data_IF_682405951631
#
_entry.id   IF_682405951631
#
_cell.length_a   1.000
_cell.length_b   1.000
_cell.length_c   1.000
_cell.angle_alpha   90.00
_cell.angle_beta   90.00
_cell.angle_gamma   90.00
#
_symmetry.space_group_name_H-M   'P 1'
#
loop_
_entity.id
_entity.type
_entity.pdbx_description
1 polymer ?
#
# COMPACT_ATOMS: atom_id res chain seq x y z
N UNK A 1 5.90 -8.30 -31.26
CA UNK A 1 6.87 -8.72 -30.31
C UNK A 1 5.44 -8.63 -28.88
N UNK A 2 4.93 -10.14 -28.95
CA UNK A 2 4.85 -10.46 -27.69
C UNK A 2 5.32 -10.00 -26.38
N UNK A 3 4.84 -8.99 -25.82
CA UNK A 3 5.33 -8.89 -24.21
C UNK A 3 5.05 -10.13 -23.41
N UNK A 4 5.54 -10.69 -22.74
CA UNK A 4 4.82 -12.08 -21.55
C UNK A 4 3.89 -11.12 -20.91
N UNK A 5 2.88 -11.83 -21.16
CA UNK A 5 1.21 -11.68 -20.08
C UNK A 5 1.50 -12.31 -18.67
N UNK A 6 3.13 -12.78 -18.89
CA UNK A 6 2.92 -13.81 -16.89
C UNK A 6 3.09 -13.20 -16.04
N UNK A 7 3.61 -11.76 -15.53
CA UNK A 7 4.22 -11.14 -14.84
C UNK A 7 2.95 -10.31 -14.01
N UNK A 8 2.42 -9.36 -15.11
CA UNK A 8 0.68 -8.57 -14.51
C UNK A 8 -0.32 -10.17 -14.01
N UNK A 9 -0.48 -10.70 -14.77
CA UNK A 9 -0.83 -12.55 -13.88
C UNK A 9 -1.03 -12.57 -12.58
N UNK A 10 0.58 -12.48 -12.14
CA UNK A 10 1.25 -13.37 -10.96
C UNK A 10 0.46 -11.98 -9.52
N UNK A 11 0.85 -10.99 -10.17
CA UNK A 11 0.29 -10.16 -9.00
C UNK A 11 -1.29 -10.10 -8.76
N UNK A 12 -2.32 -9.76 -9.93
CA UNK A 12 -3.29 -10.04 -10.05
C UNK A 12 -3.87 -11.27 -9.07
N UNK A 13 -3.04 -12.75 -9.37
CA UNK A 13 -3.20 -13.95 -8.90
C UNK A 13 -3.21 -13.97 -7.38
N UNK A 14 -1.85 -12.57 -6.73
CA UNK A 14 -1.67 -13.37 -5.37
C UNK A 14 -2.62 -12.25 -5.27
N UNK A 15 -2.95 -11.08 -5.36
CA UNK A 15 -3.78 -10.28 -4.77
C UNK A 15 -5.38 -11.05 -4.50
N UNK A 16 -5.51 -11.57 -6.07
CA UNK A 16 -7.30 -12.29 -5.77
C UNK A 16 -7.07 -13.71 -5.11
N UNK A 17 -6.17 -14.20 -4.39
CA UNK A 17 -5.91 -15.19 -3.56
C UNK A 17 -6.15 -14.95 -2.75
N UNK A 18 -5.90 -16.03 -1.44
CA UNK A 18 -6.15 -16.12 -0.13
C UNK A 18 -5.42 -14.65 0.86
N UNK A 19 -4.44 -13.87 0.26
CA UNK A 19 -4.07 -13.29 0.17
C UNK A 19 -4.81 -11.79 0.65
N UNK A 20 -5.61 -11.35 -0.53
CA UNK A 20 -6.18 -10.58 -0.54
C UNK A 20 -7.71 -10.48 0.49
N UNK A 21 -7.94 -11.32 0.63
CA UNK A 21 -9.13 -12.10 1.57
C UNK A 21 -8.46 -11.35 3.05
N UNK A 22 -7.14 -12.22 3.39
CA UNK A 22 -7.06 -12.00 4.54
C UNK A 22 -6.89 -10.16 4.89
N UNK A 23 -6.21 -9.67 4.33
CA UNK A 23 -6.26 -8.12 3.80
C UNK A 23 -7.46 -7.31 3.85
N UNK A 24 -8.63 -7.89 3.20
CA UNK A 24 -10.29 -7.18 3.48
C UNK A 24 -10.22 -7.78 4.71
N UNK A 25 -10.24 -8.87 5.41
CA UNK A 25 -10.97 -8.93 6.57
C UNK A 25 -10.12 -8.20 8.07
N UNK A 26 -8.99 -8.25 7.78
CA UNK A 26 -7.95 -7.43 8.29
C UNK A 26 -8.29 -5.60 8.71
N UNK A 27 -9.35 -5.28 7.65
CA UNK A 27 -9.41 -3.65 7.48
C UNK A 27 -9.23 -3.01 8.78
N UNK A 28 -10.30 -3.08 9.87
CA UNK A 28 -10.54 -2.18 10.71
C UNK A 28 -9.29 -2.00 11.60
N UNK A 29 -8.00 -3.45 11.61
CA UNK A 29 -6.86 -3.71 12.31
C UNK A 29 -5.59 -2.35 11.51
N UNK A 30 -5.59 -2.72 10.26
CA UNK A 30 -5.19 -1.78 9.46
C UNK A 30 -5.56 -0.40 8.60
N UNK A 31 -6.65 -0.36 9.13
CA UNK A 31 -7.02 1.11 9.27
C UNK A 31 -6.22 1.90 10.39
N UNK A 32 -6.51 1.30 11.47
CA UNK A 32 -6.74 2.22 12.85
C UNK A 32 -5.06 2.06 13.07
N UNK A 33 -4.07 1.05 12.56
CA UNK A 33 -2.75 0.99 12.42
C UNK A 33 -2.33 1.61 11.22
N UNK A 34 -2.52 2.28 10.62
CA UNK A 34 -1.58 2.99 9.28
C UNK A 34 -2.51 4.55 9.63
N UNK A 35 -3.71 4.54 10.19
CA UNK A 35 -4.36 5.83 10.20
C UNK A 35 -2.98 7.64 10.56
N UNK A 36 -2.28 7.32 11.19
CA UNK A 36 -1.27 8.21 11.39
C UNK A 36 -0.37 8.68 9.75
N UNK A 37 -0.51 7.32 9.41
CA UNK A 37 0.42 8.00 7.38
C UNK A 37 -0.68 8.46 6.43
N UNK A 38 -2.10 7.85 6.91
CA UNK A 38 -3.29 8.60 6.34
C UNK A 38 -3.44 10.55 6.18
N UNK A 39 -3.25 10.71 7.28
CA UNK A 39 -3.39 12.24 7.25
C UNK A 39 -2.12 13.20 6.27
N UNK A 40 -0.72 12.85 6.66
CA UNK A 40 0.29 12.73 5.78
C UNK A 40 -0.40 12.67 4.28
N UNK A 41 -1.25 12.10 3.73
CA UNK A 41 -1.53 11.92 1.73
C UNK A 41 -2.30 13.22 2.33
N UNK A 42 -3.46 13.32 3.22
CA UNK A 42 -4.63 14.40 3.18
C UNK A 42 -4.12 15.52 2.74
N UNK A 43 -3.21 15.63 3.87
CA UNK A 43 -2.39 17.38 3.38
C UNK A 43 -1.64 17.42 2.20
N UNK A 44 -1.84 16.84 1.33
CA UNK A 44 -0.85 17.06 -0.37
C UNK A 44 -2.31 17.27 -1.05
N UNK A 45 -3.56 17.46 -0.45
CA UNK A 45 -4.54 17.65 -1.28
C UNK A 45 -5.11 18.83 -0.81
N UNK A 46 -4.49 19.81 -0.67
CA UNK A 46 -5.26 21.12 0.02
C UNK A 46 -5.27 21.78 -1.56
N UNK A 47 -6.38 21.28 -2.06
CA UNK A 47 -7.02 21.71 -3.33
C UNK A 47 -8.01 22.92 -2.74
N UNK A 48 -7.93 23.56 -3.61
CA UNK A 48 -9.65 24.37 -4.13
C UNK A 48 -10.64 23.38 -4.10
N UNK A 49 -12.00 23.90 -3.26
CA UNK A 49 -13.27 22.59 -3.78
C UNK A 49 -13.56 21.89 -4.67
N UNK A 50 -13.59 21.07 -5.02
CA UNK A 50 -13.96 20.36 -6.38
C UNK A 50 -12.92 19.34 -7.33
N UNK A 51 -11.60 19.12 -6.83
CA UNK A 51 -10.27 18.78 -7.33
C UNK A 51 -10.83 16.83 -7.70
N UNK A 52 -10.31 16.41 -8.70
CA UNK A 52 -10.22 15.14 -8.70
C UNK A 52 -9.14 14.73 -8.44
N UNK A 53 -9.19 13.10 -7.58
CA UNK A 53 -7.89 12.35 -6.65
C UNK A 53 -7.75 11.32 -7.38
N UNK A 54 -6.97 10.27 -7.79
CA UNK A 54 -6.85 8.90 -8.25
C UNK A 54 -5.94 8.54 -6.81
N UNK A 55 -6.26 7.48 -6.37
CA UNK A 55 -5.99 6.67 -4.83
C UNK A 55 -5.22 5.24 -5.19
N UNK A 56 -3.64 5.13 -5.49
CA UNK A 56 -3.11 4.13 -6.11
C UNK A 56 -2.81 2.77 -5.28
N UNK A 57 -4.06 1.59 -5.46
CA UNK A 57 -3.53 0.60 -4.08
C UNK A 57 -4.41 0.69 -3.22
N UNK A 58 -5.61 1.50 -3.92
CA UNK A 58 -6.44 1.97 -2.41
C UNK A 58 -6.93 1.28 -1.66
N UNK A 59 -6.42 -0.53 -1.95
CA UNK A 59 -7.23 -1.57 -1.02
C UNK A 59 -8.83 -1.74 -0.44
N UNK A 60 -8.90 -1.62 0.38
CA UNK A 60 -10.67 -1.39 0.79
C UNK A 60 -11.20 0.27 1.35
N UNK A 61 -10.51 0.90 0.42
CA UNK A 61 -10.38 2.37 0.45
C UNK A 61 -10.20 2.99 1.41
N UNK A 62 -9.72 3.27 2.86
CA UNK A 62 -9.78 3.60 3.80
C UNK A 62 -9.19 5.37 3.24
N UNK A 63 -8.30 5.34 2.81
CA UNK A 63 -7.56 6.62 2.43
C UNK A 63 -8.39 7.11 1.39
N UNK A 64 -9.05 6.76 0.39
CA UNK A 64 -10.00 7.14 -0.49
C UNK A 64 -11.38 7.63 0.09
N UNK A 65 -11.98 6.94 1.15
CA UNK A 65 -12.86 8.01 1.43
C UNK A 65 -12.83 8.85 2.18
N UNK A 66 -11.80 8.67 3.30
CA UNK A 66 -11.17 9.96 3.86
C UNK A 66 -10.63 11.07 3.32
N UNK A 67 -10.34 10.65 1.71
CA UNK A 67 -10.04 12.18 1.26
C UNK A 67 -11.50 12.71 0.25
N UNK A 68 -12.69 11.73 0.00
CA UNK A 68 -13.67 12.33 -0.41
C UNK A 68 -14.60 12.78 0.53
N UNK A 69 -13.77 12.44 1.99
CA UNK A 69 -14.96 13.25 3.24
C UNK A 69 -14.24 14.67 3.10
N UNK A 70 -12.94 15.03 3.37
CA UNK A 70 -12.48 16.21 3.00
C UNK A 70 -12.65 16.90 1.99
N UNK A 71 -12.61 16.21 0.52
CA UNK A 71 -12.65 17.08 -0.51
C UNK A 71 -14.31 17.95 -0.72
N UNK A 72 -15.20 16.87 -0.03
CA UNK A 72 -16.60 17.41 -0.12
C UNK A 72 -17.52 16.67 -1.29
N UNK A 73 -18.70 17.85 -1.80
CA UNK A 73 -19.52 16.97 -2.52
C UNK A 73 -19.36 17.34 -4.13
N UNK A 74 -18.66 18.28 -3.87
CA UNK A 74 -17.66 19.20 -5.36
C UNK A 74 -16.54 18.58 -6.09
N UNK A 75 -16.10 17.95 -4.80
CA UNK A 75 -14.37 16.98 -5.09
C UNK A 75 -14.99 15.37 -5.55
N UNK A 76 -14.06 14.48 -6.10
CA UNK A 76 -14.32 13.14 -6.76
C UNK A 76 -13.00 12.56 -6.13
N UNK A 77 -13.05 11.56 -5.30
CA UNK A 77 -11.63 10.42 -5.42
C UNK A 77 -12.09 9.32 -6.41
N UNK A 78 -11.29 8.57 -6.83
CA UNK A 78 -11.10 7.36 -7.24
C UNK A 78 -9.90 6.94 -6.91
N UNK A 79 -10.68 5.34 -6.47
CA UNK A 79 -9.68 4.23 -5.81
C UNK A 79 -9.92 3.43 -6.83
N UNK A 80 -7.79 2.84 -7.23
CA UNK A 80 -8.26 1.74 -8.12
C UNK A 80 -7.10 0.67 -7.47
N UNK A 81 -7.52 -0.75 -7.70
CA UNK A 81 -6.73 -1.96 -7.03
C UNK A 81 -7.07 -2.78 -7.70
N UNK A 82 -5.43 -3.67 -7.88
CA UNK A 82 -6.27 -4.93 -8.50
C UNK A 82 -6.96 -6.07 -7.95
N UNK A 83 -7.17 -5.70 -6.73
CA UNK A 83 -7.49 -6.91 -5.72
C UNK A 83 -9.01 -6.77 -5.64
N UNK A 84 -9.82 -7.72 -6.34
CA UNK A 84 -11.37 -7.45 -6.09
C UNK A 84 -11.89 -7.67 -4.73
N UNK A 85 -11.19 -8.66 -4.21
CA UNK A 85 -12.03 -8.73 -2.46
C UNK A 85 -11.53 -7.42 -1.63
N UNK A 86 -10.53 -7.09 -2.05
CA UNK A 86 -10.34 -5.61 -1.42
C UNK A 86 -11.28 -4.35 -2.20
N UNK A 87 -11.66 -4.16 -3.09
CA UNK A 87 -12.58 -3.24 -4.03
C UNK A 87 -14.07 -3.58 -3.45
N UNK A 88 -14.51 -4.89 -3.31
CA UNK A 88 -15.64 -5.19 -3.05
C UNK A 88 -15.61 -4.83 -1.91
N UNK A 89 -15.24 -4.41 -0.63
CA UNK A 89 -15.16 -3.98 0.39
C UNK A 89 -15.14 -2.55 0.62
N UNK A 90 -14.30 -1.89 -0.70
CA UNK A 90 -14.18 -0.57 -0.11
C UNK A 90 -15.57 -0.06 -1.35
N UNK A 91 -16.21 -0.80 -2.30
CA UNK A 91 -17.49 -0.19 -2.67
C UNK A 91 -18.98 -0.65 -1.52
N UNK A 92 -18.95 -1.40 -0.77
CA UNK A 92 -19.47 -1.55 0.46
C UNK A 92 -19.94 -0.28 1.07
N UNK A 93 -18.52 0.10 1.70
CA UNK A 93 -18.14 1.21 2.53
C UNK A 93 -18.44 2.46 1.99
N UNK A 94 -17.86 2.68 0.54
CA UNK A 94 -18.41 3.87 -0.22
C UNK A 94 -19.72 4.24 0.55
N UNK A 95 -20.75 3.49 -0.48
CA UNK A 95 -22.24 3.10 0.14
C UNK A 95 -22.33 3.00 1.11
N UNK A 96 -22.25 2.42 1.97
CA UNK A 96 -22.94 2.85 3.50
C UNK A 96 -22.86 3.95 4.21
N UNK A 97 -21.19 4.86 3.60
CA UNK A 97 -21.07 5.96 3.82
C UNK A 97 -21.79 6.96 3.28
N UNK A 98 -21.95 6.68 2.26
CA UNK A 98 -22.55 7.89 1.03
C UNK A 98 -22.14 9.12 0.35
N UNK A 99 -20.43 8.55 0.47
CA UNK A 99 -19.30 9.19 0.15
C UNK A 99 -18.92 9.46 -1.29
N UNK A 100 -18.76 10.46 -1.91
CA UNK A 100 -18.44 10.49 -3.51
C UNK A 100 -17.16 10.24 -3.95
N UNK A 101 -16.98 8.69 -3.51
CA UNK A 101 -15.80 7.75 -4.40
C UNK A 101 -16.51 7.16 -4.76
N UNK A 102 -15.10 6.70 -5.95
CA UNK A 102 -15.74 5.36 -6.63
C UNK A 102 -14.49 4.48 -6.85
N UNK A 103 -14.42 3.22 -7.44
CA UNK A 103 -13.64 2.47 -6.62
C UNK A 103 -13.41 1.68 -8.47
N UNK A 104 -12.07 0.80 -8.95
CA UNK A 104 -11.64 0.57 -10.07
C UNK A 104 -10.94 -0.64 -9.89
N UNK A 105 -11.53 -1.39 -10.25
CA UNK A 105 -10.54 -3.41 -9.99
C UNK A 105 -10.29 -3.31 -11.24
N UNK A 106 -8.64 -2.76 -11.39
CA UNK A 106 -8.14 -2.90 -12.31
C UNK A 106 -6.10 -3.02 -11.75
N UNK A 107 -5.34 -3.34 -12.46
CA UNK A 107 -3.98 -3.26 -12.52
C UNK A 107 -3.52 -1.35 -12.58
N UNK A 108 -3.15 -0.70 -12.37
CA UNK A 108 -3.08 0.53 -12.38
C UNK A 108 -1.60 0.81 -13.06
N UNK A 109 -0.90 -0.22 -13.65
CA UNK A 109 0.50 -0.42 -14.39
C UNK A 109 -0.40 -0.36 -15.87
N UNK A 110 -1.25 -0.98 -16.34
CA UNK A 110 -1.83 -1.56 -17.43
C UNK A 110 -3.19 -1.05 -17.97
N UNK A 111 -3.91 -0.30 -16.74
CA UNK A 111 -5.23 0.29 -16.77
C UNK A 111 -5.14 1.50 -18.10
N UNK A 112 -6.00 1.56 -18.68
CA UNK A 112 -6.10 3.01 -19.95
C UNK A 112 -6.88 4.10 -18.92
N UNK A 113 -6.25 5.06 -18.49
CA UNK A 113 -7.01 6.08 -17.48
C UNK A 113 -7.33 7.22 -18.83
N UNK A 114 -8.23 7.67 -19.11
CA UNK A 114 -8.52 8.90 -19.54
C UNK A 114 -7.65 10.22 -19.17
N UNK A 115 -6.56 10.51 -20.39
CA UNK A 115 -5.06 11.92 -20.17
C UNK A 115 -6.17 12.71 -19.39
N UNK A 116 -5.26 13.31 -18.45
CA UNK A 116 -5.78 14.72 -17.72
C UNK A 116 -6.90 14.65 -16.85
N UNK A 117 -7.44 13.69 -16.37
CA UNK A 117 -8.53 13.45 -15.75
C UNK A 117 -8.55 13.57 -14.21
N UNK A 118 -6.87 13.54 -13.78
CA UNK A 118 -6.53 13.83 -12.05
C UNK A 118 -5.87 15.02 -12.12
N UNK A 119 -6.34 15.96 -10.70
CA UNK A 119 -5.52 16.93 -10.15
C UNK A 119 -4.69 16.74 -8.85
N UNK A 120 -4.53 15.13 -8.84
CA UNK A 120 -3.49 14.60 -8.00
C UNK A 120 -3.71 12.95 -8.00
N UNK A 121 -2.25 12.50 -7.44
CA UNK A 121 -2.23 10.77 -7.39
C UNK A 121 -1.84 10.74 -5.90
N UNK A 122 -2.27 10.03 -5.14
CA UNK A 122 -1.77 9.22 -4.05
C UNK A 122 -1.87 8.12 -3.77
N UNK A 123 -0.94 7.84 -3.29
CA UNK A 123 -0.92 5.82 -2.79
C UNK A 123 0.22 6.21 -1.18
N UNK A 124 -0.84 5.09 -0.36
CA UNK A 124 -0.57 4.46 0.75
C UNK A 124 -0.24 2.71 0.74
N UNK A 125 1.52 3.26 0.03
CA UNK A 125 1.91 1.61 0.19
C UNK A 125 1.68 0.85 -1.04
N UNK A 126 0.94 1.31 -2.11
CA UNK A 126 0.22 0.86 -2.97
C UNK A 126 1.87 0.54 -4.38
N UNK A 127 1.34 1.53 -4.90
CA UNK A 127 2.93 1.32 -5.89
C UNK A 127 4.44 0.80 -5.65
N UNK A 128 4.46 -0.13 -4.61
CA UNK A 128 5.61 -0.68 -4.44
C UNK A 128 5.35 -2.09 -4.97
N UNK A 129 4.01 -2.24 -5.28
CA UNK A 129 3.69 -3.76 -5.72
C UNK A 129 3.84 -3.69 -6.79
N UNK A 130 3.68 -2.55 -8.31
CA UNK A 130 4.08 -2.43 -9.24
C UNK A 130 5.09 -3.65 -10.04
N UNK A 131 4.88 -4.05 -10.93
CA UNK A 131 5.74 -5.22 -11.69
C UNK A 131 7.25 -4.37 -12.67
N UNK A 132 6.36 -3.67 -13.50
CA UNK A 132 7.44 -2.32 -13.60
C UNK A 132 6.85 -0.93 -13.55
N UNK A 133 7.38 -0.84 -12.28
CA UNK A 133 7.43 0.53 -11.60
C UNK A 133 7.90 2.08 -12.68
N UNK A 134 8.42 1.92 -13.49
CA UNK A 134 8.64 3.08 -14.24
C UNK A 134 7.68 2.99 -15.42
N UNK A 135 6.98 2.49 -15.69
CA UNK A 135 5.81 2.05 -16.60
C UNK A 135 4.77 2.15 -15.96
N UNK A 136 4.34 1.83 -14.96
CA UNK A 136 3.31 2.63 -13.78
C UNK A 136 3.24 3.72 -13.79
N UNK A 137 4.49 4.39 -13.10
CA UNK A 137 4.79 5.80 -13.11
C UNK A 137 4.31 6.49 -14.55
N UNK A 138 4.92 6.14 -15.47
CA UNK A 138 4.68 6.73 -16.71
C UNK A 138 2.99 6.88 -17.03
N UNK A 139 2.80 6.00 -16.90
CA UNK A 139 1.04 5.59 -17.01
C UNK A 139 0.11 6.29 -16.32
N UNK A 140 0.51 6.80 -14.97
CA UNK A 140 -0.26 7.58 -13.27
C UNK A 140 0.12 9.40 -14.29
N UNK A 141 0.88 9.57 -14.28
CA UNK A 141 1.82 10.98 -15.42
C UNK A 141 0.99 11.01 -16.58
N UNK A 142 0.45 10.20 -17.48
CA UNK A 142 -0.57 10.25 -18.31
C UNK A 142 -2.06 10.67 -17.81
N UNK A 143 -2.49 10.14 -16.74
CA UNK A 143 -3.26 10.59 -16.22
C UNK A 143 -3.61 11.26 -15.71
N UNK A 144 -2.65 12.55 -15.30
CA UNK A 144 -3.10 13.67 -14.48
C UNK A 144 -2.67 14.90 -15.53
N UNK A 145 -3.04 16.39 -14.94
CA UNK A 145 -3.00 17.16 -15.76
C UNK A 145 -1.47 17.76 -15.42
N UNK A 146 -1.14 18.47 -16.05
CA UNK A 146 0.46 19.54 -15.85
C UNK A 146 0.25 19.66 -14.68
N UNK A 147 1.48 20.15 -13.39
CA UNK A 147 1.69 20.13 -12.86
C UNK A 147 0.77 19.59 -11.40
N UNK A 148 -0.15 18.85 -11.69
CA UNK A 148 -0.35 17.88 -10.95
C UNK A 148 -0.01 17.18 -9.74
N UNK A 149 -0.34 17.30 -8.49
CA UNK A 149 0.57 16.20 -7.13
C UNK A 149 0.55 15.50 -7.57
N UNK A 150 1.90 14.78 -7.60
CA UNK A 150 2.13 12.94 -6.63
C UNK A 150 2.67 12.80 -5.24
N UNK A 151 1.49 12.55 -4.45
CA UNK A 151 2.05 11.98 -3.22
C UNK A 151 2.22 10.76 -3.20
N UNK A 152 2.90 9.78 -1.88
CA UNK A 152 3.19 8.87 -1.88
C UNK A 152 3.70 8.68 -0.38
N UNK A 153 2.92 7.40 0.36
CA UNK A 153 4.10 6.42 1.39
C UNK A 153 4.79 5.20 1.30
N UNK A 154 6.29 5.36 1.41
CA UNK A 154 6.34 3.70 0.92
C UNK A 154 7.58 3.38 2.42
N UNK A 155 7.85 2.39 2.44
CA UNK A 155 8.65 1.90 3.69
C UNK A 155 9.59 2.37 3.15
N UNK A 156 10.58 2.90 4.82
CA UNK A 156 12.09 2.06 4.37
C UNK A 156 12.49 1.51 4.43
N UNK A 157 13.97 0.89 4.97
CA UNK A 157 14.35 -0.40 4.89
C UNK A 157 13.88 -1.29 5.49
N UNK A 158 14.33 -2.79 5.82
CA UNK A 158 13.46 -3.38 6.50
C UNK A 158 14.45 -3.51 7.78
N UNK A 159 15.43 -2.86 7.82
CA UNK A 159 16.31 -3.26 9.03
C UNK A 159 15.59 -1.72 10.00
N UNK A 160 15.09 -0.47 9.47
CA UNK A 160 14.48 0.71 10.27
C UNK A 160 13.09 0.50 10.84
N UNK A 161 12.36 -1.13 10.11
CA UNK A 161 11.15 -1.72 10.10
C UNK A 161 11.36 -2.98 11.01
N UNK A 162 12.21 -3.34 12.06
CA UNK A 162 11.93 -4.19 12.90
C UNK A 162 10.79 -4.65 13.14
N UNK A 163 9.71 -4.34 13.63
CA UNK A 163 8.52 -4.43 13.32
C UNK A 163 7.60 -5.78 12.48
N UNK A 164 7.81 -5.03 11.26
CA UNK A 164 7.49 -5.84 9.66
C UNK A 164 8.08 -7.39 9.36
N UNK A 165 9.05 -6.95 10.36
CA UNK A 165 9.95 -8.35 9.91
C UNK A 165 10.31 -9.29 10.92
N UNK A 166 9.94 -8.98 12.01
CA UNK A 166 9.74 -9.49 13.64
C UNK A 166 9.35 -10.95 13.35
N UNK A 167 8.18 -11.01 12.67
CA UNK A 167 7.19 -12.48 12.41
C UNK A 167 8.11 -13.54 11.52
N UNK A 168 8.46 -13.07 9.93
CA UNK A 168 9.35 -14.02 9.51
C UNK A 168 10.48 -14.48 10.31
N UNK A 169 11.35 -13.47 10.97
CA UNK A 169 12.42 -13.71 11.28
C UNK A 169 12.39 -14.54 13.00
N UNK A 170 11.63 -14.58 13.16
CA UNK A 170 11.20 -15.53 14.24
C UNK A 170 10.69 -16.98 14.25
N UNK A 171 10.17 -16.93 13.20
CA UNK A 171 9.53 -17.87 12.51
C UNK A 171 10.33 -19.06 11.33
N UNK A 172 11.66 -18.12 11.01
CA UNK A 172 12.40 -18.89 9.78
C UNK A 172 13.20 -20.45 10.46
N UNK A 173 13.46 -20.00 12.06
CA UNK A 173 14.14 -21.37 12.26
C UNK A 173 13.27 -22.50 12.69
N UNK A 174 11.61 -22.65 12.20
CA UNK A 174 10.90 -23.24 12.72
C UNK A 174 10.21 -23.52 11.63
N UNK A 175 10.21 -23.24 10.65
CA UNK A 175 9.47 -23.35 9.27
C UNK A 175 10.59 -23.06 8.13
N UNK A 176 11.53 -24.16 7.43
CA UNK A 176 12.58 -24.27 6.94
C UNK A 176 11.84 -23.89 5.00
N UNK A 177 10.48 -23.72 5.14
CA UNK A 177 9.66 -23.82 3.68
C UNK A 177 9.45 -22.10 3.66
N UNK A 178 9.35 -21.33 5.11
CA UNK A 178 9.19 -19.91 4.91
C UNK A 178 9.66 -19.35 3.81
N UNK A 179 8.96 -18.58 2.76
CA UNK A 179 9.62 -17.90 1.73
C UNK A 179 10.18 -16.86 2.22
N UNK A 180 11.51 -16.65 1.87
CA UNK A 180 12.58 -15.64 1.59
C UNK A 180 12.23 -14.48 1.53
N UNK A 181 12.33 -13.21 1.95
CA UNK A 181 11.65 -11.72 1.32
C UNK A 181 12.87 -11.48 -0.06
N UNK A 182 11.94 -11.27 -1.04
CA UNK A 182 12.70 -11.50 -2.17
C UNK A 182 13.57 -10.20 -1.82
N UNK A 183 14.67 -9.69 -2.35
CA UNK A 183 15.37 -8.63 -2.63
C UNK A 183 15.53 -8.25 -4.34
N UNK A 184 14.63 -7.15 -4.28
CA UNK A 184 14.71 -6.20 -5.40
C UNK A 184 13.06 -7.23 -6.10
N UNK A 185 12.40 -6.01 -7.13
CA UNK A 185 11.15 -6.68 -7.31
C UNK A 185 10.05 -5.95 -6.56
N UNK A 186 8.46 -6.55 -6.75
CA UNK A 186 7.85 -5.75 -6.38
C UNK A 186 7.46 -6.18 -4.48
N UNK A 187 7.32 -5.57 -3.88
CA UNK A 187 7.05 -6.13 -2.66
C UNK A 187 7.31 -4.91 -1.63
N UNK A 188 7.40 -5.18 0.01
CA UNK A 188 6.86 -4.19 0.75
C UNK A 188 8.21 -3.13 1.26
N UNK A 189 9.64 -3.30 0.64
CA UNK A 189 10.61 -2.88 0.80
C UNK A 189 10.88 -2.05 -0.75
N UNK A 190 10.19 -2.35 -1.90
CA UNK A 190 10.83 -2.56 -3.04
C UNK A 190 11.49 -0.75 -3.52
N UNK A 191 10.76 0.35 -2.77
CA UNK A 191 10.92 1.67 -2.65
C UNK A 191 11.75 2.04 -1.62
N UNK A 192 12.18 1.34 -0.71
CA UNK A 192 13.09 1.65 0.34
C UNK A 192 14.69 2.59 -0.10
N UNK A 193 15.02 2.15 -1.30
CA UNK A 193 16.28 2.74 -1.25
C UNK A 193 15.79 4.34 -2.01
N UNK A 194 15.65 5.73 -1.75
CA UNK A 194 15.29 7.01 -2.33
C UNK A 194 16.26 7.58 -3.52
N UNK A 195 17.01 7.18 -3.90
CA UNK A 195 17.84 7.55 -5.28
C UNK A 195 16.82 6.49 -6.32
N UNK A 196 16.77 5.31 -6.34
CA UNK A 196 16.21 4.42 -7.12
C UNK A 196 14.75 4.85 -7.17
N UNK A 197 13.89 5.36 -6.66
CA UNK A 197 12.75 6.10 -6.31
C UNK A 197 12.77 7.33 -7.07
N UNK A 198 13.80 8.19 -6.85
CA UNK A 198 13.72 9.56 -7.29
C UNK A 198 14.52 9.08 -8.93
N UNK A 199 14.82 8.44 -8.98
CA UNK A 199 14.98 7.91 -10.77
C UNK A 199 14.20 7.87 -11.26
N UNK A 200 13.22 6.68 -10.90
CA UNK A 200 11.94 5.85 -11.45
C UNK A 200 11.17 6.84 -11.46
N UNK A 201 10.90 8.54 -10.66
CA UNK A 201 10.15 8.95 -10.95
C UNK A 201 10.54 10.85 -12.49
N UNK A 202 11.64 10.66 -12.28
CA UNK A 202 12.29 12.10 -12.83
C UNK A 202 12.56 11.09 -14.67
N UNK A 203 12.84 9.88 -14.80
CA UNK A 203 12.44 9.30 -15.93
C UNK A 203 11.11 8.86 -16.48
N UNK A 204 10.00 8.69 -15.39
CA UNK A 204 8.77 8.77 -15.84
C UNK A 204 8.35 10.32 -16.25
N UNK A 205 8.67 11.27 -16.24
CA UNK A 205 8.05 12.68 -16.37
C UNK A 205 7.79 13.21 -15.53
N UNK A 206 7.90 12.84 -13.85
CA UNK A 206 7.88 13.70 -12.70
C UNK A 206 8.88 14.44 -12.37
N UNK A 207 8.95 15.53 -11.78
CA UNK A 207 9.49 16.61 -11.85
C UNK A 207 9.69 17.40 -10.40
N UNK A 208 10.28 17.95 -9.74
CA UNK A 208 10.13 19.12 -8.50
C UNK A 208 10.10 17.36 -7.62
N UNK A 209 10.78 16.39 -7.59
CA UNK A 209 10.98 15.44 -6.61
C UNK A 209 11.19 15.24 -5.25
N UNK A 210 10.78 15.86 -3.75
CA UNK A 210 11.02 15.98 -3.08
C UNK A 210 10.75 14.25 -2.09
N UNK A 211 11.48 13.62 -1.64
CA UNK A 211 12.00 12.53 -1.11
C UNK A 211 12.31 13.18 0.50
N UNK A 212 11.50 12.59 1.73
CA UNK A 212 11.82 13.18 3.43
C UNK A 212 11.26 11.76 3.89
N UNK A 213 12.55 11.54 4.54
CA UNK A 213 12.00 10.80 5.70
C UNK A 213 10.68 10.56 6.97
N UNK A 214 10.20 10.13 7.14
CA UNK A 214 8.64 10.16 8.23
C UNK A 214 8.81 8.72 9.17
N UNK A 215 8.54 9.14 10.05
CA UNK A 215 8.58 8.19 11.31
C UNK A 215 7.19 8.57 12.03
N UNK A 216 6.10 7.25 11.63
CA UNK A 216 4.80 7.64 12.60
C UNK A 216 4.74 5.99 13.24
N UNK A 217 4.18 6.75 15.09
CA UNK A 217 3.92 6.49 15.44
C UNK A 217 2.47 5.45 15.57
N UNK A 218 2.49 4.11 15.03
CA UNK A 218 1.57 3.02 14.85
C UNK A 218 1.13 2.16 15.67
N UNK A 219 0.16 1.72 15.87
CA UNK A 219 -0.52 0.76 17.15
C UNK A 219 -1.47 0.24 16.24
N UNK A 220 -1.62 -1.40 17.04
CA UNK A 220 -2.85 -1.60 17.15
C UNK A 220 -3.11 -2.58 18.64
N UNK A 221 -4.47 -2.82 18.57
CA UNK A 221 -4.57 -3.90 20.36
C UNK A 221 -4.02 -5.04 19.98
N UNK A 222 -3.09 -5.52 21.34
CA UNK A 222 -2.51 -6.40 21.67
C UNK A 222 -3.70 -7.86 21.29
N UNK A 223 -4.82 -7.87 21.64
CA UNK A 223 -5.68 -8.78 21.16
C UNK A 223 -5.66 -9.46 19.57
N UNK A 224 -5.30 -8.25 18.62
CA UNK A 224 -5.42 -8.22 17.18
C UNK A 224 -3.70 -8.43 16.81
N UNK A 225 -2.56 -8.53 17.60
CA UNK A 225 -1.73 -9.13 17.42
C UNK A 225 -1.27 -10.35 16.79
N UNK A 226 -2.06 -11.53 17.43
CA UNK A 226 -1.51 -12.81 17.02
C UNK A 226 -2.32 -13.22 15.71
N UNK A 227 -3.78 -12.25 15.47
CA UNK A 227 -4.68 -12.67 14.18
C UNK A 227 -3.48 -11.89 12.94
N UNK A 228 -3.12 -10.68 13.43
CA UNK A 228 -1.96 -10.04 12.33
C UNK A 228 -1.57 -10.72 12.00
N UNK A 229 -0.42 -11.42 12.46
CA UNK A 229 1.22 -12.32 12.25
C UNK A 229 0.54 -13.56 11.53
N UNK A 230 -0.77 -14.05 11.93
CA UNK A 230 -0.96 -15.47 11.06
C UNK A 230 -1.91 -15.19 9.90
N UNK A 231 -2.33 -14.12 9.62
CA UNK A 231 -3.19 -13.84 8.40
C UNK A 231 -2.19 -13.34 7.66
N UNK A 232 -1.53 -12.05 7.73
CA UNK A 232 -0.86 -11.03 6.76
C UNK A 232 0.77 -12.10 6.59
N UNK A 233 1.36 -11.64 5.52
CA UNK A 233 2.82 -11.63 5.47
C UNK A 233 2.59 -12.82 4.86
N UNK A 234 4.34 -13.54 5.23
CA UNK A 234 4.68 -14.90 4.48
C UNK A 234 3.90 -15.89 5.44
N UNK A 235 4.25 -15.43 6.90
CA UNK A 235 3.16 -16.28 7.54
C UNK A 235 2.09 -17.39 7.75
N UNK A 236 1.22 -16.02 7.18
CA UNK A 236 -0.02 -16.17 6.56
C UNK A 236 -0.29 -16.79 5.23
N UNK A 237 0.60 -17.17 4.63
CA UNK A 237 0.26 -18.09 3.62
C UNK A 237 0.79 -19.63 3.74
N UNK A 238 1.65 -19.83 5.07
CA UNK A 238 2.40 -20.97 5.06
C UNK A 238 1.67 -21.66 6.37
N UNK A 239 1.42 -20.78 7.34
CA UNK A 239 0.57 -21.24 8.53
C UNK A 239 -1.06 -22.51 8.20
N UNK A 240 -1.18 -22.01 7.36
CA UNK A 240 -2.77 -22.56 7.41
C UNK A 240 -2.30 -24.08 6.77
N UNK A 241 -1.20 -24.31 6.37
CA UNK A 241 -0.80 -25.72 5.67
C UNK A 241 0.00 -26.55 6.57
N UNK A 242 0.14 -25.84 7.93
CA UNK A 242 0.89 -26.51 8.83
C UNK A 242 0.23 -27.88 9.76
N UNK A 243 1.05 -28.70 10.45
CA UNK A 243 0.38 -29.25 11.60
C UNK A 243 -0.15 -28.28 12.72
N UNK A 244 -0.93 -28.83 13.44
CA UNK A 244 -1.56 -28.23 14.59
C UNK A 244 0.09 -28.01 15.60
N UNK A 245 0.71 -28.90 15.94
CA UNK A 245 1.60 -28.44 16.63
C UNK A 245 2.57 -28.20 16.33
N UNK A 246 2.95 -27.59 15.07
CA UNK A 246 3.60 -26.70 14.78
C UNK A 246 3.70 -25.72 14.66
N UNK A 247 2.41 -25.57 14.70
CA UNK A 247 1.68 -24.05 14.21
C UNK A 247 1.37 -23.80 15.70
N UNK A 248 0.89 -24.43 16.65
CA UNK A 248 0.98 -23.71 17.97
C UNK A 248 2.31 -23.57 18.67
N UNK A 249 3.59 -23.86 17.98
CA UNK A 249 4.92 -24.35 18.26
C UNK A 249 5.04 -22.61 17.64
N UNK A 250 5.01 -22.01 16.53
CA UNK A 250 5.17 -21.14 15.61
C UNK A 250 4.53 -19.53 16.08
N UNK A 251 3.23 -19.90 16.68
CA UNK A 251 2.43 -19.06 17.06
C UNK A 251 2.96 -18.95 18.48
N UNK A 252 2.79 -19.27 19.36
CA UNK A 252 3.93 -19.34 20.64
C UNK A 252 5.08 -18.17 20.75
N UNK A 253 6.07 -19.05 19.72
CA UNK A 253 7.48 -18.21 19.30
C UNK A 253 7.60 -16.67 18.72
N UNK A 254 6.53 -16.53 17.89
CA UNK A 254 6.66 -15.39 17.22
C UNK A 254 5.69 -14.54 17.96
N UNK A 255 4.61 -14.94 19.19
CA UNK A 255 4.26 -13.94 19.69
C UNK A 255 5.08 -13.22 20.85
N UNK A 256 6.13 -14.42 21.20
CA UNK A 256 7.26 -13.76 22.41
C UNK A 256 8.09 -12.91 21.40
N UNK A 257 8.11 -12.96 20.26
CA UNK A 257 9.39 -11.95 19.34
C UNK A 257 8.68 -10.21 19.54
N UNK A 258 7.08 -10.30 19.41
CA UNK A 258 6.17 -8.83 19.67
C UNK A 258 6.83 -8.31 21.03
N UNK A 259 7.55 -9.24 21.98
CA UNK A 259 6.94 -8.86 23.57
C UNK A 259 7.88 -7.06 23.65
N UNK A 260 8.46 -6.84 22.78
CA UNK A 260 9.32 -5.55 22.83
C UNK A 260 8.31 -4.32 22.38
N UNK A 261 7.49 -4.76 21.74
CA UNK A 261 6.78 -3.67 21.10
C UNK A 261 5.52 -3.59 21.84
N UNK A 262 4.78 -4.63 22.97
CA UNK A 262 3.89 -4.53 24.08
C UNK A 262 3.66 -3.67 24.64
N UNK A 263 3.17 -2.93 24.31
CA UNK A 263 2.66 -1.70 26.05
C UNK A 263 1.17 -1.73 26.66
N UNK A 264 0.95 -2.65 27.34
CA UNK A 264 -0.43 -2.95 28.14
C UNK A 264 -1.22 -3.62 26.90
N UNK A 265 -1.98 -2.87 26.87
CA UNK A 265 -3.54 -3.19 25.79
C UNK A 265 -3.08 -3.19 24.76
N UNK A 266 -1.67 -2.42 23.68
CA UNK A 266 -1.73 -2.33 22.69
C UNK A 266 -0.46 -2.93 22.26
N UNK A 267 -0.12 -3.29 20.95
CA UNK A 267 1.21 -2.79 21.00
C UNK A 267 1.45 -1.74 19.73
N UNK A 268 2.76 -1.41 19.82
CA UNK A 268 3.65 -0.03 19.49
C UNK A 268 4.49 -0.20 18.50
N UNK A 269 4.60 0.25 17.26
CA UNK A 269 5.96 0.76 16.97
C UNK A 269 6.31 1.88 15.61
N UNK A 270 7.49 1.84 15.60
CA UNK A 270 7.71 3.17 14.91
C UNK A 270 7.60 2.70 13.27
N UNK A 271 6.61 3.50 12.49
CA UNK A 271 6.55 3.00 10.75
C UNK A 271 7.96 3.92 10.58
N UNK A 272 8.94 3.84 9.88
CA UNK A 272 10.11 4.14 9.23
C UNK A 272 9.52 4.22 7.96
N UNK A 273 9.16 5.40 7.38
CA UNK A 273 8.75 5.75 5.61
C UNK A 273 9.31 6.98 4.88
N UNK A 274 9.32 6.59 4.02
CA UNK A 274 9.56 7.66 3.17
C UNK A 274 8.10 8.46 2.70
N UNK A 275 8.36 9.84 2.86
CA UNK A 275 7.16 10.61 2.39
C UNK A 275 7.53 11.15 0.89
N UNK A 276 6.61 10.70 -0.46
CA UNK A 276 7.55 10.86 -1.59
C UNK A 276 6.75 12.12 -2.01
N UNK A 277 6.97 13.09 -2.66
CA UNK A 277 5.69 14.30 -3.42
C UNK A 277 6.70 14.62 -4.44
N UNK A 278 5.68 14.59 -5.87
CA UNK A 278 6.27 15.34 -6.94
C UNK A 278 5.33 16.13 -7.62
N UNK A 279 5.49 16.80 -8.97
CA UNK A 279 4.80 17.29 -9.85
C UNK A 279 5.08 16.83 -10.92
N UNK A 280 3.76 16.64 -12.00
CA UNK A 280 3.91 16.38 -13.38
C UNK A 280 4.62 17.76 -13.95
N UNK A 281 5.83 17.39 -15.01
CA UNK A 281 6.36 18.09 -15.57
C UNK A 281 5.56 18.28 -16.57
N UNK A 282 5.82 20.04 -17.34
CA UNK A 282 5.10 20.11 -18.43
C UNK A 282 5.42 19.14 -19.77
N UNK A 283 4.07 18.98 -20.24
CA UNK A 283 4.06 18.07 -21.51
C UNK A 283 4.65 18.52 -22.82
N UNK A 284 5.96 18.03 -23.07
CA UNK A 284 6.54 19.06 -23.93
C UNK A 284 6.08 18.13 -25.24
N UNK A 285 5.26 19.06 -26.40
CA UNK A 285 4.42 18.47 -27.30
C UNK A 285 5.67 17.95 -28.44
N UNK A 286 5.58 16.52 -28.72
CA UNK A 286 6.06 16.38 -29.34
C UNK A 286 5.85 16.25 -31.02
#
# INVERSE_FOLDING_TARGET
>A
MDVPHGADDEQAARWNAPVGHAWAEMQPVLDGMFQPLEGLLLDAVTTTHGGHVLDVGCGTGGTTLALARRLGPQGHCVGIDISEPLITVARARAEQEGTPASFIQADAESHVFEPAAFDAVISRFGVMFFHDSARALANLRSAVRDEARLRFVVWRSAEENPFMTTAERAAAPLLPDLPARRQGGPGQFAFADPDTVHHLLAGSGWAQIHIRPVDADCTLPTSELVRYFTRLGPLGQVLPDADEQSRARVVKTVRAAFDPFVQGPEVRFTAACWLVDARAGAHTPT
#
